data_IF_154971614666
#
_entry.id   IF_154971614666
#
_cell.length_a   1.000
_cell.length_b   1.000
_cell.length_c   1.000
_cell.angle_alpha   90.00
_cell.angle_beta   90.00
_cell.angle_gamma   90.00
#
_symmetry.space_group_name_H-M   'P 1'
#
loop_
_entity.id
_entity.type
_entity.pdbx_description
1 polymer ?
#
# COMPACT_ATOMS: atom_id res chain seq x y z
N UNK A 1 -17.46 -5.64 -12.50
CA UNK A 1 -17.58 -6.40 -11.06
C UNK A 1 -18.03 -5.98 -9.93
N UNK A 2 -18.86 -4.69 -9.74
CA UNK A 2 -19.63 -4.68 -8.60
C UNK A 2 -21.06 -5.75 -8.26
N UNK A 3 -21.21 -6.05 -9.35
CA UNK A 3 -22.37 -7.02 -9.44
C UNK A 3 -21.94 -8.04 -9.14
N UNK A 4 -20.80 -8.89 -9.45
CA UNK A 4 -19.91 -9.91 -9.28
C UNK A 4 -19.74 -9.97 -7.87
N UNK A 5 -19.05 -8.81 -7.41
CA UNK A 5 -18.83 -8.75 -5.71
C UNK A 5 -19.86 -9.22 -5.23
N UNK A 6 -21.79 -8.19 -5.25
CA UNK A 6 -22.67 -8.26 -4.85
C UNK A 6 -23.11 -9.55 -4.14
N UNK A 7 -23.10 -10.03 -5.83
CA UNK A 7 -23.94 -11.75 -6.42
C UNK A 7 -22.89 -12.88 -5.37
N UNK A 8 -21.71 -12.33 -5.60
CA UNK A 8 -20.72 -13.23 -4.94
C UNK A 8 -20.86 -13.35 -3.01
N UNK A 9 -22.01 -12.48 -2.61
CA UNK A 9 -21.91 -12.50 -0.88
C UNK A 9 -20.54 -11.76 -0.64
N UNK A 10 -20.10 -11.18 -0.97
CA UNK A 10 -18.96 -10.11 -0.16
C UNK A 10 -19.55 -9.47 0.76
N UNK A 11 -18.73 -8.92 2.02
CA UNK A 11 -19.32 -8.25 2.89
C UNK A 11 -18.68 -7.35 3.30
N UNK A 12 -17.64 -7.17 2.80
CA UNK A 12 -16.63 -5.76 2.82
C UNK A 12 -15.69 -5.31 1.48
N UNK A 13 -15.74 -4.46 1.04
CA UNK A 13 -14.98 -3.95 0.15
C UNK A 13 -14.00 -3.16 0.21
N UNK A 14 -12.54 -2.69 -0.11
CA UNK A 14 -12.15 -2.22 -0.47
C UNK A 14 -12.15 -1.31 -1.41
N UNK A 15 -12.37 -0.18 -1.66
CA UNK A 15 -12.03 0.96 -2.92
C UNK A 15 -11.23 1.76 -2.99
N UNK A 16 -10.44 2.32 -4.24
CA UNK A 16 -9.31 3.37 -4.24
C UNK A 16 -9.35 4.27 -5.56
N UNK A 17 -8.76 5.16 -5.40
CA UNK A 17 -8.91 5.58 -6.30
C UNK A 17 -10.03 7.01 -6.84
N UNK A 18 -9.67 7.91 -7.82
CA UNK A 18 -10.66 9.12 -7.94
C UNK A 18 -12.41 8.45 -8.10
N UNK A 19 -12.91 9.55 -7.56
CA UNK A 19 -14.76 9.81 -7.62
C UNK A 19 -15.51 8.45 -6.76
N UNK A 20 -15.35 7.85 -6.05
CA UNK A 20 -15.77 6.60 -5.62
C UNK A 20 -17.27 6.77 -5.19
N UNK A 21 -17.80 7.81 -5.28
CA UNK A 21 -19.37 7.84 -4.75
C UNK A 21 -20.03 6.50 -5.66
N UNK A 22 -20.09 6.64 -6.64
CA UNK A 22 -20.89 5.64 -7.17
C UNK A 22 -21.08 4.45 -6.94
N UNK A 23 -20.02 4.15 -6.71
CA UNK A 23 -19.43 2.72 -6.13
C UNK A 23 -19.88 2.31 -5.03
N UNK A 24 -19.47 3.31 -3.67
CA UNK A 24 -19.48 3.27 -2.60
C UNK A 24 -21.37 3.40 -2.20
N UNK A 25 -22.18 3.85 -3.09
CA UNK A 25 -23.47 4.06 -2.54
C UNK A 25 -24.37 2.68 -3.36
N UNK A 26 -23.70 2.31 -4.26
CA UNK A 26 -24.17 0.73 -5.17
C UNK A 26 -24.06 -0.26 -3.97
N UNK A 27 -22.48 -0.21 -3.39
CA UNK A 27 -22.32 -1.25 -2.07
C UNK A 27 -22.77 -1.09 -0.97
N UNK A 28 -23.27 0.08 -0.15
CA UNK A 28 -24.19 0.37 0.93
C UNK A 28 -25.48 0.23 1.15
N UNK A 29 -25.81 0.01 -0.37
CA UNK A 29 -27.45 -0.39 -1.18
C UNK A 29 -27.83 -1.32 -0.48
N UNK A 30 -26.40 -2.40 -0.96
CA UNK A 30 -26.46 -4.04 -0.67
C UNK A 30 -25.90 -4.16 1.04
N UNK A 31 -26.19 -3.71 1.79
CA UNK A 31 -25.29 -3.91 2.99
C UNK A 31 -24.01 -4.26 3.02
N UNK A 32 -23.41 -3.99 2.58
CA UNK A 32 -21.47 -4.20 2.05
C UNK A 32 -21.24 -3.18 2.73
N UNK A 33 -19.72 -3.71 3.41
CA UNK A 33 -19.25 -2.18 4.23
C UNK A 33 -18.01 -1.68 3.13
N UNK A 34 -17.54 -0.42 3.47
CA UNK A 34 -16.79 0.09 2.70
C UNK A 34 -15.35 0.85 3.02
N UNK A 35 -14.47 0.31 2.81
CA UNK A 35 -13.03 1.24 3.37
C UNK A 35 -12.91 1.41 1.83
N UNK A 36 -12.18 3.03 2.26
CA UNK A 36 -11.80 3.74 0.96
C UNK A 36 -9.91 4.17 1.25
N UNK A 37 -9.65 3.73 0.50
CA UNK A 37 -7.97 4.05 0.43
C UNK A 37 -7.91 5.32 -0.23
N UNK A 38 -7.07 6.45 0.81
CA UNK A 38 -6.91 7.91 0.41
C UNK A 38 -5.56 8.20 0.77
N UNK A 39 -5.13 9.17 0.04
CA UNK A 39 -3.39 9.36 0.05
C UNK A 39 -3.45 11.17 0.73
N UNK A 40 -4.33 11.63 0.98
CA UNK A 40 -4.50 12.78 2.15
C UNK A 40 -5.77 13.12 2.79
N UNK A 41 -5.27 13.52 3.97
CA UNK A 41 -6.75 14.37 5.11
C UNK A 41 -8.40 14.62 4.18
N UNK A 42 -8.05 15.36 2.81
CA UNK A 42 -9.11 15.89 2.13
C UNK A 42 -9.79 14.39 1.53
N UNK A 43 -9.20 13.98 1.27
CA UNK A 43 -9.87 12.69 -0.16
C UNK A 43 -11.13 12.23 1.63
N UNK A 44 -9.93 11.31 2.42
CA UNK A 44 -10.56 10.87 4.08
C UNK A 44 -11.50 11.15 4.17
N UNK A 45 -12.12 12.35 4.40
CA UNK A 45 -12.72 13.38 4.71
C UNK A 45 -14.03 13.78 3.62
N UNK A 46 -13.85 13.41 2.59
CA UNK A 46 -14.55 13.31 1.46
C UNK A 46 -15.02 11.68 1.31
N UNK A 47 -14.37 10.79 1.22
CA UNK A 47 -15.19 9.76 1.56
C UNK A 47 -15.88 9.03 2.59
N UNK A 48 -15.24 9.67 4.14
CA UNK A 48 -16.69 9.55 5.17
C UNK A 48 -17.97 10.29 4.60
N UNK A 49 -17.91 11.16 4.14
CA UNK A 49 -19.06 11.97 3.88
C UNK A 49 -19.87 11.31 2.79
N UNK A 50 -19.27 10.80 2.09
CA UNK A 50 -19.50 9.70 0.91
C UNK A 50 -20.38 7.99 1.47
N UNK A 51 -19.91 7.81 3.05
CA UNK A 51 -20.54 6.95 3.72
C UNK A 51 -19.64 5.58 3.72
N UNK A 52 -18.54 5.87 3.70
CA UNK A 52 -17.16 4.86 3.68
C UNK A 52 -17.60 4.41 5.31
N UNK A 53 -17.52 2.96 6.16
CA UNK A 53 -17.24 2.47 6.99
C UNK A 53 -16.37 2.76 7.90
N UNK A 54 -14.98 2.38 7.09
CA UNK A 54 -13.69 3.27 7.26
C UNK A 54 -13.18 3.50 6.12
N UNK A 55 -11.36 4.32 6.84
CA UNK A 55 -10.80 4.76 5.90
C UNK A 55 -9.43 4.13 5.81
N UNK A 56 -8.60 3.78 5.00
CA UNK A 56 -7.29 3.14 4.71
C UNK A 56 -6.50 4.25 4.46
N UNK A 57 -5.20 5.25 5.27
CA UNK A 57 -4.81 6.30 5.10
C UNK A 57 -3.44 5.88 4.65
N UNK A 58 -3.01 6.22 3.25
CA UNK A 58 -2.17 5.65 2.60
C UNK A 58 -1.00 6.47 2.53
N UNK A 59 0.31 6.14 3.24
CA UNK A 59 1.13 7.40 3.43
C UNK A 59 2.01 7.19 1.87
N UNK A 60 3.32 8.48 2.12
CA UNK A 60 4.22 8.61 0.87
C UNK A 60 5.15 6.97 0.77
N UNK A 61 5.37 6.13 1.71
CA UNK A 61 5.78 5.16 1.88
C UNK A 61 5.24 3.85 1.30
N UNK A 62 4.06 4.17 0.67
CA UNK A 62 3.40 2.90 -0.04
C UNK A 62 3.39 2.33 -1.20
N UNK A 63 3.84 1.49 -1.64
CA UNK A 63 3.65 1.02 -2.75
C UNK A 63 2.46 1.06 -3.68
N UNK A 64 2.70 1.12 -5.37
CA UNK A 64 1.39 1.72 -5.59
C UNK A 64 1.56 3.36 -5.61
N UNK A 65 0.09 4.13 -5.83
CA UNK A 65 0.25 5.84 -6.02
C UNK A 65 0.08 6.34 -5.02
N UNK A 66 0.45 6.96 -4.41
CA UNK A 66 0.66 7.79 -3.06
C UNK A 66 0.47 9.78 -2.88
N UNK A 67 -0.07 9.38 -4.44
CA UNK A 67 -0.51 10.83 -4.59
C UNK A 67 0.87 11.51 -5.13
N UNK A 68 0.49 12.79 -4.54
CA UNK A 68 1.26 14.15 -5.26
C UNK A 68 1.49 14.96 -4.24
N UNK A 69 1.29 14.90 -2.83
CA UNK A 69 1.38 15.52 -1.61
C UNK A 69 2.60 15.29 -1.03
N UNK A 70 2.79 14.18 -1.09
CA UNK A 70 4.50 13.65 -0.86
C UNK A 70 4.83 13.34 0.91
N UNK A 71 3.22 13.39 1.27
CA UNK A 71 2.84 13.42 3.24
C UNK A 71 3.48 11.86 3.73
N UNK A 72 4.88 11.21 4.62
CA UNK A 72 4.65 10.72 5.16
C UNK A 72 3.96 9.82 6.30
N UNK A 73 3.69 8.80 6.61
CA UNK A 73 3.10 8.46 7.25
C UNK A 73 2.88 8.08 8.93
N UNK A 74 4.05 8.99 9.33
CA UNK A 74 4.44 9.71 10.45
C UNK A 74 3.71 11.31 10.76
N UNK A 75 3.04 12.25 9.68
CA UNK A 75 2.44 13.00 9.54
C UNK A 75 0.91 12.49 9.16
N UNK A 76 0.96 12.21 8.11
CA UNK A 76 -0.31 11.83 7.39
C UNK A 76 -1.51 11.30 8.50
N UNK A 77 -0.64 10.39 9.37
CA UNK A 77 -1.65 9.29 10.28
C UNK A 77 -2.55 10.16 11.13
N UNK A 78 -1.55 10.49 12.17
CA UNK A 78 -2.03 11.28 13.13
C UNK A 78 -2.73 13.04 12.86
N UNK A 79 -2.69 13.63 11.61
CA UNK A 79 -3.02 14.60 11.05
C UNK A 79 -4.64 14.22 10.18
N UNK A 80 -4.84 13.02 9.84
CA UNK A 80 -6.28 12.22 9.92
C UNK A 80 -6.86 11.82 10.94
N UNK A 81 -6.19 11.27 11.96
CA UNK A 81 -6.99 10.65 12.92
C UNK A 81 -7.71 11.79 14.09
N UNK A 82 -6.77 13.11 13.90
CA UNK A 82 -7.78 14.29 14.61
C UNK A 82 -9.07 14.87 14.08
N UNK A 83 -9.35 14.08 12.78
CA UNK A 83 -10.37 14.50 11.97
C UNK A 83 -11.49 14.05 11.20
N UNK A 84 -11.35 12.66 11.35
CA UNK A 84 -11.71 11.45 10.52
C UNK A 84 -12.61 10.88 11.91
N UNK A 85 -13.93 10.30 12.23
CA UNK A 85 -14.43 9.72 12.78
C UNK A 85 -14.52 8.28 12.81
N UNK A 86 -14.77 7.87 12.01
CA UNK A 86 -15.32 6.17 11.35
C UNK A 86 -13.17 5.86 11.89
N UNK A 87 -13.09 4.43 11.69
CA UNK A 87 -12.50 3.82 11.81
C UNK A 87 -11.10 3.38 10.93
N UNK A 88 -10.07 4.19 11.21
CA UNK A 88 -8.84 4.23 10.09
C UNK A 88 -7.52 3.15 10.18
N UNK A 89 -7.51 2.60 9.54
CA UNK A 89 -6.40 1.88 8.90
C UNK A 89 -4.80 2.62 8.52
N UNK A 90 -4.03 2.64 8.96
CA UNK A 90 -2.41 3.11 8.51
C UNK A 90 -1.98 2.55 7.11
N UNK A 91 -1.63 2.87 5.99
CA UNK A 91 -0.92 2.00 5.02
C UNK A 91 -0.32 2.74 4.66
N UNK A 92 1.13 2.20 3.88
CA UNK A 92 2.34 2.23 3.43
C UNK A 92 3.60 2.23 4.74
N UNK A 93 4.53 1.40 4.21
CA UNK A 93 5.34 1.39 5.48
C UNK A 93 5.33 0.43 6.46
N UNK A 94 4.45 -0.47 6.46
CA UNK A 94 4.19 -1.42 7.47
C UNK A 94 4.61 -2.49 7.39
N UNK A 95 5.79 -3.48 7.99
CA UNK A 95 5.73 -4.57 7.63
C UNK A 95 6.10 -5.62 9.33
N UNK A 96 6.40 -5.45 10.26
CA UNK A 96 5.94 -5.96 11.72
C UNK A 96 5.53 -4.84 12.60
N UNK A 97 5.63 -5.72 13.96
CA UNK A 97 5.11 -5.26 15.58
C UNK A 97 4.97 -4.19 15.67
N UNK A 98 6.28 -3.27 15.59
CA UNK A 98 7.35 -1.94 15.94
C UNK A 98 5.69 -0.74 15.00
N UNK A 99 5.87 -1.47 13.62
CA UNK A 99 4.98 -0.57 12.94
C UNK A 99 3.24 -0.70 13.53
N UNK A 100 3.02 -1.70 13.66
CA UNK A 100 1.76 -1.84 14.04
C UNK A 100 1.65 -0.53 15.88
N UNK A 101 2.56 -0.57 16.46
CA UNK A 101 2.34 0.00 17.47
C UNK A 101 2.41 1.19 17.22
N UNK A 102 3.43 1.45 16.50
CA UNK A 102 3.60 2.90 15.91
C UNK A 102 2.45 3.50 15.30
N UNK A 103 1.43 2.81 14.53
CA UNK A 103 0.68 3.05 13.84
C UNK A 103 -0.92 3.13 14.98
N UNK A 104 -1.09 2.56 15.65
CA UNK A 104 -1.75 2.33 17.21
C UNK A 104 -1.64 4.19 17.63
N UNK A 105 -0.68 3.94 18.09
CA UNK A 105 -0.23 5.32 18.61
C UNK A 105 -0.41 6.48 18.10
N UNK A 106 -0.35 6.23 16.94
CA UNK A 106 -0.53 8.11 16.12
C UNK A 106 -2.31 7.73 15.76
N UNK A 107 -3.01 6.83 16.11
CA UNK A 107 -4.45 6.98 16.01
C UNK A 107 -5.08 6.60 15.05
N UNK A 108 -4.53 4.90 14.36
CA UNK A 108 -4.98 4.43 13.69
C UNK A 108 -5.14 2.82 14.54
N UNK A 109 -6.43 2.12 13.79
CA UNK A 109 -6.96 1.37 14.26
C UNK A 109 -6.70 0.17 14.07
N UNK A 110 -5.54 -0.53 12.85
CA UNK A 110 -5.12 -1.14 12.34
C UNK A 110 -3.76 -0.97 11.48
N UNK A 111 -3.02 -1.37 10.62
CA UNK A 111 -2.04 -1.60 9.46
C UNK A 111 -2.98 -2.30 8.64
N UNK A 112 -2.84 -1.26 7.06
CA UNK A 112 -2.74 -2.69 6.15
C UNK A 112 -1.66 -2.34 5.11
N UNK A 113 -1.15 -3.80 4.43
CA UNK A 113 0.20 -4.50 4.23
C UNK A 113 -0.13 -4.69 2.91
N UNK A 114 1.18 -4.43 1.84
CA UNK A 114 1.13 -4.86 0.34
C UNK A 114 2.06 -5.80 0.19
N UNK A 115 3.66 -5.07 0.54
CA UNK A 115 4.91 -5.72 0.03
C UNK A 115 4.93 -6.58 1.00
N UNK A 116 4.93 -6.70 2.29
CA UNK A 116 5.01 -7.42 3.14
C UNK A 116 4.35 -8.76 2.78
N UNK A 117 3.10 -9.16 2.25
CA UNK A 117 2.16 -10.43 2.51
C UNK A 117 2.67 -10.25 0.76
N UNK A 118 3.54 -9.91 -0.32
CA UNK A 118 3.64 -10.30 -1.37
C UNK A 118 5.17 -11.52 -0.85
N UNK A 119 5.74 -11.08 0.44
CA UNK A 119 7.30 -11.89 0.68
C UNK A 119 6.49 -12.93 1.79
N UNK A 120 5.55 -13.97 1.50
CA UNK A 120 5.09 -14.79 2.29
C UNK A 120 4.74 -16.28 1.55
N UNK A 121 4.85 -17.49 1.85
CA UNK A 121 4.66 -18.55 1.23
C UNK A 121 3.37 -18.77 0.53
N UNK A 122 2.60 -18.55 0.93
CA UNK A 122 0.82 -18.51 0.04
C UNK A 122 0.90 -17.18 -0.58
N UNK A 123 1.66 -16.53 -1.13
CA UNK A 123 1.81 -15.48 -2.07
C UNK A 123 1.93 -16.12 -3.39
N UNK A 124 1.14 -16.25 -4.37
CA UNK A 124 1.08 -16.52 -5.71
C UNK A 124 2.27 -15.89 -6.33
N UNK A 125 3.05 -15.50 -5.97
CA UNK A 125 4.12 -15.01 -6.60
C UNK A 125 5.45 -15.73 -6.93
N UNK A 126 6.34 -15.58 -8.20
CA UNK A 126 7.36 -16.36 -8.17
C UNK A 126 8.35 -15.91 -7.54
N UNK A 127 8.93 -16.85 -7.00
CA UNK A 127 9.69 -17.17 -6.03
C UNK A 127 11.11 -15.92 -6.29
N UNK A 128 11.75 -15.63 -7.16
CA UNK A 128 12.53 -14.94 -7.76
C UNK A 128 12.26 -13.08 -7.23
N UNK A 129 10.83 -13.24 -7.22
CA UNK A 129 10.86 -11.75 -6.73
C UNK A 129 10.60 -11.64 -5.24
N UNK A 130 10.13 -12.48 -4.62
CA UNK A 130 10.36 -12.70 -3.15
C UNK A 130 11.49 -12.93 -2.65
N UNK A 131 12.12 -13.37 -3.01
CA UNK A 131 14.16 -13.10 -2.65
C UNK A 131 14.43 -11.88 -2.96
N UNK A 132 14.54 -11.11 -4.25
CA UNK A 132 14.65 -9.68 -4.56
C UNK A 132 13.59 -8.90 -3.63
N UNK A 133 13.02 -8.90 -2.47
CA UNK A 133 12.48 -7.95 -2.15
C UNK A 133 13.08 -8.16 -0.53
N UNK A 134 13.74 -9.64 -0.27
CA UNK A 134 14.35 -10.11 0.50
C UNK A 134 15.85 -9.38 0.71
N UNK A 135 16.54 -9.41 -0.53
CA UNK A 135 17.56 -8.31 -0.91
C UNK A 135 18.05 -7.44 -0.66
N UNK A 136 16.94 -6.88 -0.84
CA UNK A 136 16.85 -5.48 -1.04
C UNK A 136 16.77 -4.59 0.19
N UNK A 137 17.59 -3.21 0.01
CA UNK A 137 17.22 -2.20 1.14
C UNK A 137 15.85 -1.33 0.75
N UNK A 138 16.00 -0.43 1.69
CA UNK A 138 14.96 0.56 1.57
C UNK A 138 14.57 1.62 0.53
N UNK A 139 16.33 1.82 -0.17
CA UNK A 139 16.49 2.63 -1.22
C UNK A 139 15.67 1.98 -2.88
N UNK A 140 15.38 0.85 -2.82
CA UNK A 140 15.69 -0.26 -3.71
C UNK A 140 14.20 0.31 -4.69
N UNK A 141 13.95 1.66 -4.75
CA UNK A 141 12.43 1.50 -5.43
C UNK A 141 12.36 2.94 -6.01
N UNK A 142 11.55 3.05 -6.93
CA UNK A 142 11.85 4.54 -8.10
C UNK A 142 10.11 4.72 -7.85
N UNK A 143 9.86 5.82 -8.19
CA UNK A 143 8.81 6.91 -8.06
C UNK A 143 9.00 6.97 -9.73
N UNK A 144 7.79 6.47 -10.59
CA UNK A 144 7.41 6.83 -11.84
C UNK A 144 6.23 7.72 -11.91
N UNK A 145 5.98 8.17 -13.04
CA UNK A 145 4.80 9.05 -13.67
C UNK A 145 4.96 10.49 -12.64
N UNK A 146 6.26 11.33 -11.86
CA UNK A 146 5.88 12.22 -11.29
C UNK A 146 5.67 13.56 -11.96
N UNK A 147 6.43 12.87 -13.35
CA UNK A 147 5.87 14.43 -14.50
C UNK A 147 4.39 14.27 -14.80
N UNK A 148 4.12 13.08 -15.33
CA UNK A 148 2.46 13.33 -15.33
C UNK A 148 1.54 13.07 -14.31
N UNK A 149 2.01 13.53 -12.93
CA UNK A 149 1.06 13.65 -12.40
C UNK A 149 0.10 12.15 -11.97
N UNK A 150 0.77 11.63 -11.59
CA UNK A 150 0.04 10.04 -12.06
C UNK A 150 1.16 9.14 -11.04
N UNK A 151 1.73 9.58 -10.17
CA UNK A 151 3.02 8.87 -8.94
C UNK A 151 2.63 7.50 -8.84
N UNK A 152 3.68 6.88 -8.96
CA UNK A 152 3.45 5.41 -9.03
C UNK A 152 5.06 4.89 -7.95
N UNK A 153 5.02 4.22 -6.67
CA UNK A 153 6.22 3.60 -6.31
C UNK A 153 5.90 2.45 -6.62
N UNK A 154 7.37 1.71 -7.48
CA UNK A 154 7.48 0.32 -8.07
C UNK A 154 8.75 0.11 -7.54
N UNK A 155 9.24 -1.14 -7.68
CA UNK A 155 9.93 -1.45 -7.53
C UNK A 155 11.43 -1.25 -8.67
N UNK A 156 12.72 -0.77 -7.94
CA UNK A 156 13.80 -0.63 -8.84
C UNK A 156 14.28 -1.50 -9.84
N UNK A 157 14.26 -1.35 -10.85
CA UNK A 157 14.81 -2.19 -11.59
C UNK A 157 15.59 -1.82 -13.04
N UNK A 158 15.64 -2.15 -14.48
CA UNK A 158 15.79 -1.74 -15.48
C UNK A 158 14.51 -1.17 -16.09
N UNK A 159 13.16 -1.58 -16.08
CA UNK A 159 12.02 -0.64 -16.95
C UNK A 159 11.86 0.71 -16.16
N UNK A 160 11.92 0.81 -14.94
CA UNK A 160 11.70 1.39 -13.87
C UNK A 160 12.52 2.77 -14.02
N UNK A 161 14.00 2.44 -14.23
CA UNK A 161 15.27 3.23 -14.37
C UNK A 161 14.80 4.17 -15.94
N UNK A 162 14.73 3.24 -16.60
CA UNK A 162 14.03 3.92 -17.73
C UNK A 162 13.44 4.58 -17.84
N UNK A 163 12.12 4.62 -17.28
CA UNK A 163 10.74 5.21 -17.01
C UNK A 163 11.28 6.91 -16.29
N UNK A 164 11.80 6.65 -15.52
CA UNK A 164 12.60 8.08 -14.59
C UNK A 164 13.40 8.36 -15.82
N UNK A 165 14.49 7.50 -15.98
CA UNK A 165 15.19 8.79 -17.30
C UNK A 165 14.80 9.12 -18.25
N UNK A 166 14.17 8.81 -19.00
CA UNK A 166 12.81 9.33 -19.91
C UNK A 166 12.14 10.90 -19.17
N UNK A 167 11.56 10.39 -18.37
CA UNK A 167 10.76 11.41 -17.59
C UNK A 167 12.11 12.82 -17.38
N UNK A 168 13.12 12.60 -16.45
CA UNK A 168 14.36 13.77 -16.39
C UNK A 168 14.59 14.08 -17.74
N UNK A 169 14.31 14.16 -18.86
CA UNK A 169 14.34 15.01 -19.94
C UNK A 169 13.11 15.76 -20.65
N UNK A 170 12.62 15.70 -19.31
CA UNK A 170 11.14 16.60 -19.26
C UNK A 170 10.38 16.84 -20.75
N UNK A 171 9.55 16.99 -20.44
CA UNK A 171 8.23 17.70 -21.75
C UNK A 171 7.23 15.60 -21.95
N UNK A 172 7.86 15.33 -20.95
CA UNK A 172 7.59 13.54 -21.48
C UNK A 172 6.28 13.68 -21.73
N UNK A 173 5.11 12.61 -22.33
CA UNK A 173 3.61 11.97 -22.33
C UNK A 173 3.96 10.82 -22.12
N UNK A 174 2.69 10.47 -21.51
CA UNK A 174 2.10 8.89 -21.25
C UNK A 174 2.46 7.84 -22.42
N UNK A 175 2.37 8.43 -23.60
CA UNK A 175 2.72 7.50 -24.85
C UNK A 175 4.21 7.55 -25.23
N UNK A 176 4.99 7.81 -24.65
CA UNK A 176 6.17 7.75 -24.25
C UNK A 176 6.85 7.15 -23.66
N UNK A 177 6.56 5.66 -22.64
CA UNK A 177 6.45 5.42 -21.95
C UNK A 177 5.47 4.54 -21.99
N UNK A 178 4.25 4.29 -22.49
CA UNK A 178 3.10 3.60 -22.39
C UNK A 178 4.09 2.08 -22.78
N UNK A 179 5.17 1.73 -23.57
CA UNK A 179 5.19 0.39 -23.78
C UNK A 179 5.93 0.27 -22.65
N UNK A 180 6.68 0.70 -21.79
CA UNK A 180 7.30 0.23 -20.79
C UNK A 180 6.83 -0.42 -19.78
N UNK A 181 5.52 0.37 -19.81
CA UNK A 181 4.51 0.66 -18.01
C UNK A 181 3.04 -0.32 -18.54
N UNK A 182 3.18 -1.41 -19.93
CA UNK A 182 1.85 -2.01 -20.04
C UNK A 182 1.61 -3.20 -18.77
N UNK A 183 0.27 -3.49 -18.15
CA UNK A 183 0.06 -4.13 -17.40
C UNK A 183 0.73 -5.69 -17.44
N UNK A 184 0.44 -5.91 -19.07
CA UNK A 184 0.85 -6.95 -20.04
C UNK A 184 2.09 -7.27 -20.04
N UNK A 185 2.80 -6.42 -20.04
CA UNK A 185 4.39 -6.62 -19.79
C UNK A 185 4.72 -6.96 -18.42
N UNK A 186 4.23 -6.33 -17.10
CA UNK A 186 4.19 -6.60 -16.19
C UNK A 186 3.79 -8.08 -15.39
N UNK A 187 2.66 -8.34 -16.16
CA UNK A 187 2.08 -10.08 -15.62
C UNK A 187 3.03 -10.65 -16.79
N UNK A 188 3.48 -10.46 -17.66
CA UNK A 188 4.38 -11.73 -18.47
C UNK A 188 5.98 -11.40 -17.16
N UNK A 189 6.37 -10.51 -17.19
CA UNK A 189 7.42 -10.60 -16.19
C UNK A 189 7.22 -11.30 -14.97
N UNK A 190 5.81 -11.48 -14.61
CA UNK A 190 5.92 -11.94 -13.12
C UNK A 190 5.61 -13.58 -13.53
N UNK A 191 5.00 -13.80 -14.49
CA UNK A 191 4.48 -15.40 -15.22
C UNK A 191 5.98 -15.91 -15.27
N UNK A 192 7.22 -15.34 -16.01
CA UNK A 192 8.53 -15.59 -16.47
C UNK A 192 9.36 -16.03 -15.21
N UNK A 193 9.09 -14.85 -14.25
CA UNK A 193 10.24 -14.98 -12.73
C UNK A 193 11.19 -13.81 -13.66
N UNK A 194 11.17 -13.15 -14.14
CA UNK A 194 11.44 -11.65 -14.98
C UNK A 194 11.79 -10.61 -13.87
N UNK A 195 12.19 -10.23 -12.70
CA UNK A 195 12.28 -9.08 -11.96
C UNK A 195 12.56 -8.08 -12.80
N UNK A 196 13.29 -7.95 -13.68
CA UNK A 196 13.66 -6.63 -14.55
C UNK A 196 12.80 -6.51 -15.44
N UNK A 197 11.85 -7.58 -16.23
CA UNK A 197 11.06 -7.32 -17.56
C UNK A 197 10.06 -6.30 -17.54
N UNK A 198 9.50 -5.77 -16.72
CA UNK A 198 8.33 -5.33 -16.26
C UNK A 198 7.94 -4.17 -14.91
N UNK A 199 7.04 -3.46 -14.97
CA UNK A 199 7.22 -2.63 -13.82
C UNK A 199 6.49 -3.54 -12.84
N UNK A 200 6.70 -3.51 -11.39
CA UNK A 200 5.84 -4.07 -10.55
C UNK A 200 6.51 -3.12 -9.45
N UNK A 201 5.19 -3.73 -8.35
CA UNK A 201 4.79 -2.38 -7.27
C UNK A 201 5.86 -3.10 -5.96
N UNK A 202 6.70 -2.28 -5.48
CA UNK A 202 7.13 -2.45 -4.20
C UNK A 202 7.04 -1.49 -3.24
N UNK A 203 6.64 -1.77 -1.80
CA UNK A 203 7.10 -0.47 -0.48
C UNK A 203 8.71 -0.33 -0.39
N UNK A 204 9.34 0.69 -0.16
CA UNK A 204 10.31 1.17 0.44
C UNK A 204 10.48 0.00 2.08
N UNK A 205 9.08 -0.27 2.52
CA UNK A 205 8.97 -1.31 3.90
C UNK A 205 10.31 -2.55 3.35
N UNK A 206 10.27 -2.88 1.89
CA UNK A 206 11.26 -4.15 1.85
C UNK A 206 12.61 -4.19 2.72
N UNK A 207 13.23 -3.04 2.58
CA UNK A 207 14.19 -3.12 3.36
C UNK A 207 14.28 -3.85 4.91
N UNK A 208 12.81 -3.41 5.49
CA UNK A 208 12.16 -4.30 6.89
C UNK A 208 12.01 -5.80 6.72
N UNK A 209 12.12 -6.42 5.39
CA UNK A 209 11.66 -7.52 5.36
C UNK A 209 12.87 -8.81 5.12
N UNK A 210 13.07 -9.56 5.88
CA UNK A 210 14.08 -10.52 6.04
C UNK A 210 14.09 -11.69 5.89
N UNK A 211 12.48 -12.10 5.66
CA UNK A 211 11.81 -13.14 6.01
C UNK A 211 10.80 -14.16 4.74
N UNK A 212 10.56 -15.27 4.66
CA UNK A 212 9.37 -15.41 3.91
C UNK A 212 8.48 -16.45 4.75
N UNK A 213 7.63 -16.47 5.82
CA UNK A 213 7.07 -16.87 6.81
C UNK A 213 6.02 -16.84 6.02
N UNK A 214 5.30 -18.18 6.88
CA UNK A 214 3.71 -18.37 5.93
C UNK A 214 2.80 -17.21 6.78
N UNK A 215 1.74 -17.09 5.78
CA UNK A 215 0.83 -16.14 6.48
C UNK A 215 0.53 -16.14 7.58
N UNK A 216 0.12 -17.26 7.88
CA UNK A 216 0.06 -17.44 9.90
C UNK A 216 1.34 -16.65 10.69
N UNK A 217 2.25 -17.43 10.77
CA UNK A 217 3.54 -16.91 10.97
C UNK A 217 3.75 -15.73 11.08
N UNK A 218 3.45 -14.78 10.40
CA UNK A 218 3.80 -13.60 9.84
C UNK A 218 2.62 -12.74 11.17
N UNK A 219 1.34 -13.30 10.96
CA UNK A 219 0.26 -11.91 11.73
C UNK A 219 0.53 -12.42 13.19
N UNK A 220 0.84 -13.84 13.61
CA UNK A 220 1.10 -13.92 15.01
C UNK A 220 2.19 -13.54 15.42
N UNK A 221 3.13 -13.11 14.60
CA UNK A 221 4.39 -12.35 14.95
C UNK A 221 4.31 -10.70 15.29
N UNK A 222 3.81 -10.51 14.21
CA UNK A 222 3.21 -8.84 14.52
C UNK A 222 2.62 -8.57 15.22
N UNK A 223 1.19 -9.43 15.94
CA UNK A 223 1.10 -9.08 16.94
C UNK A 223 1.45 -9.32 18.44
N UNK A 224 2.57 -10.87 18.52
CA UNK A 224 3.13 -10.83 19.40
C UNK A 224 4.10 -10.18 20.41
N UNK A 225 4.97 -9.52 19.00
CA UNK A 225 5.89 -8.48 18.73
C UNK A 225 5.41 -6.83 19.81
N UNK A 226 4.15 -7.16 18.89
CA UNK A 226 3.32 -5.31 19.17
C UNK A 226 3.37 -5.86 20.99
N UNK A 227 2.66 -7.18 21.55
CA UNK A 227 2.12 -7.24 22.73
C UNK A 227 3.18 -7.22 23.47
N UNK A 228 4.79 -7.60 23.07
CA UNK A 228 6.01 -7.84 24.10
C UNK A 228 6.57 -6.04 23.65
N UNK A 229 6.49 -4.97 22.52
CA UNK A 229 6.60 -3.97 22.83
C UNK A 229 5.96 -3.27 23.66
N UNK A 230 4.94 -3.07 23.66
CA UNK A 230 3.69 -2.50 24.54
C UNK A 230 3.71 -2.59 25.89
N UNK A 231 3.83 -4.05 26.62
CA UNK A 231 3.83 -4.64 27.49
C UNK A 231 5.27 -4.81 28.69
N UNK A 232 6.40 -4.78 27.09
CA UNK A 232 7.57 -4.86 27.71
C UNK A 232 8.39 -3.44 27.59
N UNK A 233 8.56 -3.06 26.49
CA UNK A 233 9.36 -2.05 26.15
C UNK A 233 9.09 -0.22 26.69
N UNK A 234 7.75 -0.45 25.91
CA UNK A 234 7.15 0.78 26.90
C UNK A 234 6.45 1.21 27.92
N UNK A 235 6.11 0.25 28.67
CA UNK A 235 5.74 0.17 30.13
C UNK A 235 7.01 0.43 30.82
N UNK A 236 8.24 -0.05 30.38
CA UNK A 236 9.46 0.09 31.53
C UNK A 236 10.03 1.62 31.03
N UNK A 237 9.77 2.34 29.95
CA UNK A 237 9.68 4.23 30.02
C UNK A 237 8.92 4.84 30.43
N UNK A 238 7.57 4.37 31.21
CA UNK A 238 6.79 4.94 31.79
C UNK A 238 6.34 5.00 33.17
N UNK A 239 7.36 4.14 33.49
CA UNK A 239 7.77 3.90 35.53
C UNK A 239 8.91 4.77 35.18
#
# INVERSE_FOLDING_TARGET
>A
YRQAIIEGGIKIVETAGYKPQEHIDHFKQHGIKVIHKCTAVRHALSAERMGADAISIDGFECAGHPGEDDIPGLILIPAAARKVSVPMLASGGFADGAGLVAALALGADGVNMGTRFCVTQEAPIDEAFKRQMVENDERMTNLIFRTLHNTARVMKNAVSDEVVEIERKGGTKFEDVQHLVTGVRGRKAMADGDTDGGIWSAGMVQGLINDIPTVKELIDGIVSDAESIIHGRLDRMTV
#
